data_IF_422610022870
#
_entry.id   IF_422610022870
#
_cell.length_a   1.000
_cell.length_b   1.000
_cell.length_c   1.000
_cell.angle_alpha   90.00
_cell.angle_beta   90.00
_cell.angle_gamma   90.00
#
_symmetry.space_group_name_H-M   'P 1'
#
loop_
_entity.id
_entity.type
_entity.pdbx_description
1 polymer ?
2 non-polymer ?
3 water ?
#
# COMPACT_ATOMS: atom_id res chain seq x y z
N UNK A 20 -9.44 -9.34 -17.27
CA UNK A 20 -8.14 -8.66 -16.99
C UNK A 20 -7.66 -7.89 -18.22
N UNK A 21 -7.41 -6.59 -18.01
CA UNK A 21 -7.01 -5.69 -19.08
C UNK A 21 -5.77 -4.88 -18.70
N UNK A 22 -4.87 -4.67 -19.67
CA UNK A 22 -3.72 -3.82 -19.44
C UNK A 22 -4.21 -2.42 -19.81
N UNK A 23 -4.04 -1.47 -18.90
CA UNK A 23 -4.42 -0.09 -19.16
C UNK A 23 -3.14 0.66 -19.55
N UNK A 24 -3.20 1.34 -20.68
CA UNK A 24 -2.04 2.04 -21.21
C UNK A 24 -2.45 3.28 -21.99
N UNK A 25 -1.78 4.39 -21.74
CA UNK A 25 -2.01 5.63 -22.49
C UNK A 25 -0.66 6.31 -22.73
N UNK A 26 -0.45 6.81 -23.95
CA UNK A 26 0.80 7.47 -24.25
C UNK A 26 0.84 8.89 -23.67
N UNK A 27 -0.25 9.30 -23.03
CA UNK A 27 -0.33 10.59 -22.34
C UNK A 27 0.38 10.44 -20.98
N UNK A 28 0.52 9.20 -20.51
CA UNK A 28 1.17 8.90 -19.23
C UNK A 28 2.60 8.44 -19.55
N UNK A 29 3.53 8.52 -18.59
CA UNK A 29 4.92 8.09 -18.88
C UNK A 29 5.01 6.64 -19.36
N UNK A 30 5.91 6.37 -20.32
CA UNK A 30 6.08 5.00 -20.82
C UNK A 30 6.45 4.09 -19.64
N UNK A 31 5.89 2.88 -19.64
CA UNK A 31 6.19 1.87 -18.63
C UNK A 31 7.22 0.92 -19.25
N UNK A 32 8.49 1.22 -19.01
CA UNK A 32 9.57 0.40 -19.53
C UNK A 32 10.00 -0.49 -18.38
N UNK A 33 9.86 -1.79 -18.58
CA UNK A 33 10.20 -2.69 -17.50
C UNK A 33 9.05 -3.65 -17.29
N UNK A 34 9.17 -4.55 -16.32
CA UNK A 34 8.11 -5.53 -16.08
C UNK A 34 6.88 -5.06 -15.29
N UNK A 35 6.20 -4.03 -15.76
CA UNK A 35 4.99 -3.54 -15.08
C UNK A 35 4.11 -2.82 -16.09
N UNK A 36 2.84 -2.62 -15.72
CA UNK A 36 1.91 -1.89 -16.58
C UNK A 36 1.48 -0.62 -15.87
N UNK A 37 1.07 0.39 -16.64
CA UNK A 37 0.59 1.64 -16.06
C UNK A 37 -0.53 1.33 -15.09
N UNK A 38 -1.39 0.40 -15.48
CA UNK A 38 -2.49 -0.04 -14.62
C UNK A 38 -3.04 -1.39 -15.10
N UNK A 39 -3.63 -2.15 -14.18
CA UNK A 39 -4.25 -3.42 -14.55
C UNK A 39 -5.70 -3.36 -14.09
N UNK A 40 -6.62 -3.63 -15.00
CA UNK A 40 -8.03 -3.65 -14.66
C UNK A 40 -8.46 -5.10 -14.45
N UNK A 41 -9.00 -5.42 -13.27
CA UNK A 41 -9.48 -6.77 -12.99
C UNK A 41 -10.92 -6.64 -12.51
N UNK A 42 -11.85 -7.03 -13.38
CA UNK A 42 -13.26 -6.88 -13.06
C UNK A 42 -13.56 -5.40 -13.09
N UNK A 43 -14.14 -4.90 -12.00
CA UNK A 43 -14.47 -3.48 -11.89
C UNK A 43 -13.35 -2.66 -11.26
N UNK A 44 -12.31 -3.36 -10.76
CA UNK A 44 -11.24 -2.68 -10.04
C UNK A 44 -9.96 -2.43 -10.86
N UNK A 45 -9.52 -1.17 -10.85
CA UNK A 45 -8.30 -0.82 -11.58
C UNK A 45 -7.21 -0.51 -10.58
N UNK A 46 -6.14 -1.31 -10.66
CA UNK A 46 -4.97 -1.16 -9.80
C UNK A 46 -3.97 -0.34 -10.59
N UNK A 48 -0.46 1.86 -11.05
CA UNK A 48 0.91 1.90 -10.62
C UNK A 48 1.22 3.24 -10.00
N UNK A 49 2.30 3.25 -9.21
CA UNK A 49 2.73 4.47 -8.59
C UNK A 49 3.18 5.35 -9.74
N UNK A 50 2.86 6.63 -9.65
CA UNK A 50 3.28 7.56 -10.67
C UNK A 50 4.24 8.54 -10.03
N UNK A 51 5.35 8.82 -10.72
CA UNK A 51 6.30 9.80 -10.22
C UNK A 51 6.21 11.02 -11.13
N UNK A 52 6.87 12.12 -10.73
CA UNK A 52 6.86 13.38 -11.49
C UNK A 52 7.58 13.38 -12.83
N UNK A 53 7.34 12.37 -13.67
CA UNK A 53 7.99 12.32 -14.98
C UNK A 53 7.17 13.07 -16.01
N UNK A 54 7.83 13.89 -16.82
CA UNK A 54 7.18 14.61 -17.93
C UNK A 54 7.18 13.49 -18.98
N UNK A 55 6.00 13.01 -19.39
CA UNK A 55 5.97 11.91 -20.38
C UNK A 55 6.81 12.11 -21.65
N UNK A 56 6.82 13.31 -22.19
CA UNK A 56 7.57 13.57 -23.41
C UNK A 56 9.08 13.70 -23.24
N UNK A 57 9.55 14.06 -22.05
CA UNK A 57 11.00 14.16 -21.88
C UNK A 57 11.58 13.04 -21.02
N UNK A 59 12.04 13.04 -17.90
CA UNK A 59 12.85 13.65 -16.85
C UNK A 59 11.83 14.16 -15.83
N UNK A 60 12.25 14.36 -14.58
CA UNK A 60 11.35 14.87 -13.56
C UNK A 60 11.22 16.39 -13.75
N UNK A 61 10.02 16.90 -13.55
CA UNK A 61 9.80 18.35 -13.65
C UNK A 61 10.39 18.94 -12.36
N UNK A 62 10.81 20.20 -12.43
CA UNK A 62 11.43 20.87 -11.27
C UNK A 62 10.41 21.60 -10.37
N UNK A 63 10.59 21.51 -9.05
CA UNK A 63 9.70 22.18 -8.12
C UNK A 63 8.64 21.28 -7.51
N UNK A 64 8.41 21.39 -6.20
CA UNK A 64 7.44 20.50 -5.54
C UNK A 64 5.99 20.65 -6.07
N UNK A 65 5.52 21.87 -6.29
CA UNK A 65 4.16 22.07 -6.80
C UNK A 65 4.03 21.44 -8.20
N UNK A 66 5.02 21.68 -9.05
CA UNK A 66 5.00 21.10 -10.39
C UNK A 66 5.09 19.58 -10.34
N UNK A 67 5.83 19.04 -9.37
CA UNK A 67 5.95 17.58 -9.26
C UNK A 67 4.64 16.98 -8.77
N UNK A 68 4.01 17.61 -7.78
CA UNK A 68 2.73 17.10 -7.27
C UNK A 68 1.73 17.13 -8.42
N UNK A 69 1.72 18.26 -9.14
CA UNK A 69 0.80 18.44 -10.25
C UNK A 69 1.07 17.42 -11.34
N UNK A 70 2.34 17.15 -11.64
CA UNK A 70 2.65 16.18 -12.67
C UNK A 70 2.20 14.76 -12.30
N UNK A 71 2.34 14.39 -11.02
CA UNK A 71 1.90 13.07 -10.61
C UNK A 71 0.39 12.95 -10.80
N UNK A 72 -0.35 14.01 -10.46
CA UNK A 72 -1.79 13.97 -10.65
C UNK A 72 -2.16 13.91 -12.13
N UNK A 73 -1.45 14.66 -12.97
CA UNK A 73 -1.72 14.62 -14.41
C UNK A 73 -1.45 13.21 -14.96
N UNK A 74 -0.35 12.60 -14.53
CA UNK A 74 -0.02 11.25 -14.97
C UNK A 74 -1.09 10.24 -14.54
N UNK A 75 -1.53 10.32 -13.28
CA UNK A 75 -2.58 9.42 -12.81
C UNK A 75 -3.90 9.69 -13.53
N UNK A 76 -4.16 10.97 -13.83
CA UNK A 76 -5.40 11.34 -14.54
C UNK A 76 -5.41 10.69 -15.93
N UNK A 77 -4.26 10.73 -16.61
CA UNK A 77 -4.12 10.12 -17.94
C UNK A 77 -4.39 8.60 -17.92
N UNK A 78 -3.92 7.93 -16.89
CA UNK A 78 -4.12 6.49 -16.76
C UNK A 78 -5.59 6.19 -16.43
N UNK A 79 -6.17 6.96 -15.51
CA UNK A 79 -7.57 6.81 -15.15
C UNK A 79 -8.45 6.98 -16.40
N UNK A 80 -8.13 7.95 -17.25
CA UNK A 80 -8.91 8.14 -18.48
C UNK A 80 -8.78 6.96 -19.44
N UNK A 81 -7.59 6.40 -19.56
CA UNK A 81 -7.34 5.24 -20.41
C UNK A 81 -8.12 4.03 -19.91
N UNK A 82 -8.47 4.04 -18.62
CA UNK A 82 -9.24 2.96 -18.01
C UNK A 82 -10.74 3.20 -18.10
N UNK A 83 -11.12 4.26 -18.80
CA UNK A 83 -12.52 4.60 -18.98
C UNK A 83 -13.15 5.21 -17.74
N UNK A 84 -12.32 5.80 -16.88
CA UNK A 84 -12.83 6.41 -15.67
C UNK A 84 -12.27 7.80 -15.46
N UNK A 85 -12.23 8.23 -14.19
CA UNK A 85 -11.69 9.52 -13.79
C UNK A 85 -11.40 9.50 -12.29
N UNK A 86 -10.90 10.61 -11.76
CA UNK A 86 -10.61 10.71 -10.33
C UNK A 86 -11.86 10.51 -9.45
N UNK A 87 -13.05 10.66 -10.05
CA UNK A 87 -14.30 10.44 -9.31
C UNK A 87 -14.40 8.97 -8.90
N UNK A 88 -13.76 8.09 -9.67
CA UNK A 88 -13.81 6.65 -9.41
C UNK A 88 -12.72 6.13 -8.46
N UNK A 89 -11.81 6.99 -8.05
CA UNK A 89 -10.73 6.58 -7.15
C UNK A 89 -11.29 6.38 -5.74
N UNK A 90 -11.09 5.18 -5.20
CA UNK A 90 -11.58 4.86 -3.87
C UNK A 90 -10.46 4.95 -2.82
N UNK A 91 -9.21 4.77 -3.24
CA UNK A 91 -8.05 4.84 -2.34
C UNK A 91 -6.84 5.48 -3.03
N UNK A 92 -6.14 6.36 -2.32
CA UNK A 92 -4.97 7.03 -2.87
C UNK A 92 -3.82 6.94 -1.87
N UNK A 93 -2.63 6.54 -2.30
CA UNK A 93 -1.50 6.50 -1.37
C UNK A 93 -0.57 7.61 -1.76
N UNK A 94 -0.15 8.39 -0.77
CA UNK A 94 0.74 9.50 -1.01
C UNK A 94 2.09 9.24 -0.38
N UNK A 95 3.15 9.28 -1.19
CA UNK A 95 4.51 9.08 -0.69
C UNK A 95 5.31 10.35 -0.91
N UNK A 96 5.79 10.94 0.19
CA UNK A 96 6.57 12.18 0.13
C UNK A 96 7.93 12.06 0.82
N UNK A 97 8.96 12.61 0.19
CA UNK A 97 10.26 12.57 0.84
C UNK A 97 10.28 13.62 1.94
N UNK A 98 9.39 14.61 1.83
CA UNK A 98 9.32 15.68 2.84
C UNK A 98 7.86 16.05 3.16
N UNK A 99 7.37 15.58 4.31
CA UNK A 99 6.00 15.84 4.72
C UNK A 99 5.70 17.33 4.96
N UNK A 100 6.73 18.17 4.96
CA UNK A 100 6.48 19.59 5.09
C UNK A 100 5.69 20.04 3.86
N UNK A 101 5.70 19.21 2.82
CA UNK A 101 4.94 19.54 1.60
C UNK A 101 3.54 18.92 1.53
N UNK A 102 3.14 18.21 2.59
CA UNK A 102 1.82 17.56 2.62
C UNK A 102 0.66 18.56 2.47
N UNK A 103 0.77 19.75 3.09
CA UNK A 103 -0.30 20.75 2.96
C UNK A 103 -0.42 21.17 1.49
N UNK A 104 0.71 21.18 0.77
CA UNK A 104 0.70 21.56 -0.65
C UNK A 104 -0.03 20.47 -1.46
N UNK A 105 0.16 19.21 -1.10
CA UNK A 105 -0.55 18.12 -1.78
C UNK A 105 -2.05 18.33 -1.54
N UNK A 106 -2.41 18.57 -0.29
CA UNK A 106 -3.82 18.80 0.08
C UNK A 106 -4.43 19.94 -0.72
N UNK A 107 -3.67 21.00 -0.91
CA UNK A 107 -4.14 22.15 -1.66
C UNK A 107 -4.37 21.85 -3.14
N UNK A 108 -3.37 21.26 -3.78
CA UNK A 108 -3.46 20.91 -5.20
C UNK A 108 -4.56 19.88 -5.47
N UNK A 110 -7.38 19.98 -4.24
CA UNK A 110 -8.63 20.71 -4.37
C UNK A 110 -8.94 21.03 -5.84
N UNK A 111 -7.92 20.87 -6.68
CA UNK A 111 -8.10 21.15 -8.10
C UNK A 111 -8.30 19.88 -8.93
N UNK A 112 -8.23 18.72 -8.27
CA UNK A 112 -8.37 17.43 -8.96
C UNK A 112 -9.48 16.54 -8.40
N UNK A 113 -9.93 16.86 -7.20
CA UNK A 113 -10.92 16.03 -6.51
C UNK A 113 -12.05 16.84 -5.86
N UNK A 114 -13.20 16.21 -5.66
CA UNK A 114 -14.29 16.84 -4.91
C UNK A 114 -15.03 15.70 -4.21
N UNK A 115 -16.00 16.03 -3.37
CA UNK A 115 -16.73 15.00 -2.64
C UNK A 115 -17.55 14.14 -3.58
N UNK A 116 -17.57 12.81 -3.37
CA UNK A 116 -16.92 12.07 -2.28
C UNK A 116 -15.43 11.83 -2.57
N UNK A 117 -14.58 12.20 -1.62
CA UNK A 117 -13.13 12.05 -1.71
C UNK A 117 -12.66 10.61 -1.48
N UNK A 118 -11.47 10.25 -1.99
CA UNK A 118 -10.93 8.90 -1.81
C UNK A 118 -10.49 8.65 -0.37
N UNK A 119 -10.37 7.38 0.02
CA UNK A 119 -9.78 7.10 1.31
C UNK A 119 -8.31 7.33 0.93
N UNK A 120 -7.42 7.51 1.91
CA UNK A 120 -6.03 7.74 1.57
C UNK A 120 -5.07 7.49 2.72
N UNK A 121 -3.81 7.24 2.38
CA UNK A 121 -2.75 7.06 3.35
C UNK A 121 -1.62 7.99 2.93
N UNK A 122 -0.88 8.51 3.89
CA UNK A 122 0.23 9.41 3.58
C UNK A 122 1.40 9.16 4.53
N UNK A 123 2.57 8.91 3.95
CA UNK A 123 3.77 8.65 4.75
C UNK A 123 4.97 9.39 4.17
N UNK A 124 5.93 9.68 5.05
CA UNK A 124 7.16 10.32 4.62
C UNK A 124 8.14 9.17 4.39
N UNK A 125 8.70 9.09 3.18
CA UNK A 125 9.63 8.02 2.83
C UNK A 125 11.07 8.53 2.81
N UNK A 126 12.02 7.61 2.80
CA UNK A 126 13.42 7.98 2.79
C UNK A 126 13.87 8.50 1.42
N UNK A 127 13.37 7.87 0.34
CA UNK A 127 13.73 8.25 -1.02
C UNK A 127 12.72 7.69 -2.03
N UNK A 128 12.71 8.21 -3.24
CA UNK A 128 11.79 7.76 -4.28
C UNK A 128 12.53 7.56 -5.59
N UNK A 129 12.04 6.66 -6.47
CA UNK A 129 12.70 6.42 -7.77
C UNK A 129 13.08 7.71 -8.48
N UNK A 130 14.29 7.75 -9.03
CA UNK A 130 14.80 8.90 -9.79
C UNK A 130 15.04 10.20 -9.02
N UNK A 131 14.99 10.11 -7.70
CA UNK A 131 15.18 11.30 -6.88
C UNK A 131 13.90 12.12 -6.79
N UNK A 132 12.76 11.49 -7.06
CA UNK A 132 11.46 12.17 -6.98
C UNK A 132 11.13 12.64 -5.56
N UNK A 133 10.37 13.73 -5.44
CA UNK A 133 9.98 14.22 -4.12
C UNK A 133 8.62 13.66 -3.76
N UNK A 134 7.91 13.16 -4.76
CA UNK A 134 6.58 12.62 -4.52
C UNK A 134 6.22 11.50 -5.49
N UNK A 135 5.49 10.51 -4.98
CA UNK A 135 5.00 9.39 -5.78
C UNK A 135 3.61 9.10 -5.22
N UNK A 137 0.03 6.36 -5.87
CA UNK A 137 -0.67 5.32 -6.61
C UNK A 137 -2.12 5.38 -6.14
N UNK A 138 -3.00 4.62 -6.79
CA UNK A 138 -4.41 4.66 -6.43
C UNK A 138 -5.16 3.43 -6.93
N UNK A 139 -6.36 3.24 -6.40
CA UNK A 139 -7.23 2.16 -6.85
C UNK A 139 -8.51 2.82 -7.29
N UNK A 140 -8.96 2.41 -8.46
CA UNK A 140 -10.14 2.94 -9.10
C UNK A 140 -11.20 1.85 -9.13
N UNK A 141 -12.46 2.20 -8.87
CA UNK A 141 -13.56 1.24 -9.00
C UNK A 141 -14.57 1.90 -9.94
N UNK A 142 -14.68 1.34 -11.15
CA UNK A 142 -15.53 1.86 -12.23
C UNK A 142 -17.04 1.70 -12.01
N UNK B 20 -21.06 2.41 -4.41
CA UNK B 20 -20.02 3.24 -3.72
C UNK B 20 -20.66 3.95 -2.53
N UNK B 21 -19.94 4.04 -1.42
CA UNK B 21 -20.47 4.66 -0.21
C UNK B 21 -19.37 5.28 0.64
N UNK B 22 -19.60 6.50 1.11
CA UNK B 22 -18.64 7.15 1.98
C UNK B 22 -18.87 6.68 3.41
N UNK B 23 -17.81 6.28 4.09
CA UNK B 23 -17.91 5.80 5.46
C UNK B 23 -17.41 6.84 6.44
N UNK B 24 -18.24 7.16 7.43
CA UNK B 24 -17.87 8.16 8.42
C UNK B 24 -18.35 7.77 9.81
N UNK B 25 -17.42 7.72 10.75
CA UNK B 25 -17.73 7.42 12.14
C UNK B 25 -17.61 8.73 12.90
N UNK B 26 -18.61 9.05 13.72
CA UNK B 26 -18.52 10.26 14.52
C UNK B 26 -17.66 9.99 15.76
N UNK B 27 -17.16 8.77 15.87
CA UNK B 27 -16.27 8.39 16.97
C UNK B 27 -14.79 8.44 16.54
N UNK B 28 -14.53 8.34 15.24
CA UNK B 28 -13.16 8.40 14.72
C UNK B 28 -12.79 9.87 14.50
N UNK B 29 -11.48 10.18 14.33
CA UNK B 29 -11.13 11.59 14.11
C UNK B 29 -11.82 12.12 12.85
N UNK B 30 -12.26 13.37 12.88
CA UNK B 30 -12.94 13.95 11.73
C UNK B 30 -11.98 14.04 10.53
N UNK B 31 -12.48 13.77 9.32
CA UNK B 31 -11.66 13.90 8.13
C UNK B 31 -11.78 15.36 7.69
N UNK B 32 -10.72 16.12 7.92
CA UNK B 32 -10.67 17.53 7.55
C UNK B 32 -9.77 17.55 6.33
N UNK B 33 -10.27 18.02 5.21
CA UNK B 33 -9.45 18.01 4.01
C UNK B 33 -10.03 17.05 2.99
N UNK B 34 -9.35 16.89 1.85
CA UNK B 34 -9.77 16.04 0.74
C UNK B 34 -9.67 14.51 0.82
N UNK B 35 -10.30 13.92 1.84
CA UNK B 35 -10.33 12.46 1.98
C UNK B 35 -11.51 12.01 2.84
N UNK B 36 -11.83 10.72 2.74
CA UNK B 36 -12.89 10.11 3.52
C UNK B 36 -12.25 9.12 4.48
N UNK B 37 -12.91 8.88 5.62
CA UNK B 37 -12.38 7.91 6.57
C UNK B 37 -12.20 6.57 5.87
N UNK B 38 -13.19 6.22 5.05
CA UNK B 38 -13.20 4.98 4.29
C UNK B 38 -14.16 5.08 3.11
N UNK B 39 -13.93 4.24 2.10
CA UNK B 39 -14.84 4.19 0.95
C UNK B 39 -15.18 2.73 0.81
N UNK B 40 -16.48 2.47 0.76
CA UNK B 40 -17.00 1.14 0.61
C UNK B 40 -17.40 1.02 -0.85
N UNK B 41 -16.91 -0.01 -1.52
CA UNK B 41 -17.25 -0.27 -2.92
C UNK B 41 -17.63 -1.74 -2.98
N UNK B 42 -18.93 -2.00 -3.01
CA UNK B 42 -19.43 -3.36 -3.00
C UNK B 42 -19.19 -3.88 -1.60
N UNK B 43 -18.56 -5.05 -1.49
CA UNK B 43 -18.25 -5.59 -0.18
C UNK B 43 -16.86 -5.19 0.31
N UNK B 44 -16.11 -4.43 -0.50
CA UNK B 44 -14.75 -4.04 -0.09
C UNK B 44 -14.67 -2.60 0.44
N UNK B 45 -14.14 -2.48 1.67
CA UNK B 45 -14.00 -1.18 2.34
C UNK B 45 -12.53 -0.74 2.42
N UNK B 46 -12.19 0.31 1.69
CA UNK B 46 -10.84 0.87 1.68
C UNK B 46 -10.80 1.92 2.77
N UNK B 48 -8.89 4.71 5.26
CA UNK B 48 -7.77 5.64 5.26
C UNK B 48 -6.78 5.31 6.35
N UNK B 49 -5.55 5.78 6.19
CA UNK B 49 -4.57 5.53 7.24
C UNK B 49 -5.05 6.27 8.48
N UNK B 50 -4.79 5.72 9.67
CA UNK B 50 -5.17 6.42 10.87
C UNK B 50 -3.90 6.70 11.65
N UNK B 51 -3.80 7.90 12.20
CA UNK B 51 -2.67 8.27 13.03
C UNK B 51 -3.19 8.29 14.48
N UNK B 52 -2.29 8.48 15.47
CA UNK B 52 -2.71 8.47 16.89
C UNK B 52 -3.48 9.68 17.42
N UNK B 53 -4.43 10.18 16.65
CA UNK B 53 -5.22 11.34 17.07
C UNK B 53 -6.34 11.01 18.06
N UNK B 54 -6.44 11.78 19.12
CA UNK B 54 -7.55 11.62 20.06
C UNK B 54 -8.67 12.34 19.31
N UNK B 55 -9.76 11.62 18.99
CA UNK B 55 -10.85 12.28 18.25
C UNK B 55 -11.47 13.53 18.86
N UNK B 56 -11.53 13.63 20.18
CA UNK B 56 -12.17 14.80 20.78
C UNK B 56 -11.26 16.02 20.83
N UNK B 57 -9.96 15.80 21.04
CA UNK B 57 -8.99 16.90 21.11
C UNK B 57 -8.25 17.18 19.79
N UNK B 59 -5.56 16.03 18.77
CA UNK B 59 -4.14 16.11 19.09
C UNK B 59 -3.64 14.67 19.26
N UNK B 60 -2.36 14.44 18.98
CA UNK B 60 -1.80 13.10 19.14
C UNK B 60 -1.70 12.72 20.61
N UNK B 61 -2.01 11.47 20.93
CA UNK B 61 -1.87 11.01 22.30
C UNK B 61 -0.38 10.79 22.52
N UNK B 62 0.04 10.71 23.78
CA UNK B 62 1.47 10.62 24.07
C UNK B 62 2.02 9.24 24.41
N UNK B 63 3.22 8.94 23.90
CA UNK B 63 3.85 7.66 24.19
C UNK B 63 3.43 6.58 23.20
N UNK B 64 4.39 5.73 22.82
CA UNK B 64 4.14 4.70 21.80
C UNK B 64 3.00 3.70 22.06
N UNK B 65 2.88 3.15 23.27
CA UNK B 65 1.80 2.20 23.53
C UNK B 65 0.45 2.88 23.34
N UNK B 66 0.32 4.09 23.89
CA UNK B 66 -0.93 4.85 23.75
C UNK B 66 -1.19 5.15 22.28
N UNK B 67 -0.14 5.49 21.53
CA UNK B 67 -0.31 5.81 20.12
C UNK B 67 -0.78 4.60 19.31
N UNK B 68 -0.15 3.45 19.51
CA UNK B 68 -0.51 2.23 18.82
C UNK B 68 -1.99 1.92 19.12
N UNK B 69 -2.34 1.92 20.39
CA UNK B 69 -3.69 1.65 20.83
C UNK B 69 -4.70 2.62 20.21
N UNK B 70 -4.35 3.91 20.18
CA UNK B 70 -5.25 4.93 19.60
C UNK B 70 -5.50 4.66 18.12
N UNK B 71 -4.45 4.28 17.39
CA UNK B 71 -4.63 3.98 15.97
C UNK B 71 -5.61 2.81 15.79
N UNK B 72 -5.47 1.76 16.59
CA UNK B 72 -6.38 0.62 16.49
C UNK B 72 -7.81 1.02 16.85
N UNK B 73 -7.94 1.88 17.87
CA UNK B 73 -9.25 2.36 18.29
C UNK B 73 -9.90 3.18 17.18
N UNK B 74 -9.11 4.02 16.52
CA UNK B 74 -9.62 4.83 15.42
C UNK B 74 -10.06 3.94 14.26
N UNK B 75 -9.24 2.96 13.88
CA UNK B 75 -9.61 2.04 12.79
C UNK B 75 -10.85 1.24 13.19
N UNK B 76 -10.95 0.92 14.48
CA UNK B 76 -12.10 0.16 14.97
C UNK B 76 -13.39 0.96 14.79
N UNK B 77 -13.34 2.24 15.14
CA UNK B 77 -14.51 3.09 14.95
C UNK B 77 -14.91 3.13 13.47
N UNK B 78 -13.93 3.34 12.58
CA UNK B 78 -14.23 3.40 11.15
C UNK B 78 -14.78 2.06 10.64
N UNK B 79 -14.23 0.95 11.14
CA UNK B 79 -14.70 -0.39 10.75
C UNK B 79 -16.15 -0.61 11.18
N UNK B 80 -16.47 -0.18 12.40
CA UNK B 80 -17.83 -0.31 12.91
C UNK B 80 -18.77 0.58 12.10
N UNK B 81 -18.31 1.77 11.72
CA UNK B 81 -19.14 2.65 10.89
C UNK B 81 -19.36 2.00 9.51
N UNK B 82 -18.42 1.17 9.06
CA UNK B 82 -18.58 0.51 7.75
C UNK B 82 -19.53 -0.69 7.84
N UNK B 83 -20.07 -0.92 9.03
CA UNK B 83 -20.96 -2.05 9.21
C UNK B 83 -20.20 -3.35 9.42
N UNK B 84 -18.94 -3.24 9.81
CA UNK B 84 -18.13 -4.43 10.02
C UNK B 84 -17.36 -4.41 11.34
N UNK B 85 -16.25 -5.16 11.39
CA UNK B 85 -15.39 -5.22 12.57
C UNK B 85 -14.01 -5.72 12.15
N UNK B 86 -13.07 -5.71 13.09
CA UNK B 86 -11.70 -6.15 12.82
C UNK B 86 -11.64 -7.58 12.24
N UNK B 87 -12.66 -8.38 12.53
CA UNK B 87 -12.75 -9.73 11.99
C UNK B 87 -12.84 -9.73 10.46
N UNK B 88 -13.37 -8.63 9.90
CA UNK B 88 -13.52 -8.51 8.45
C UNK B 88 -12.32 -7.93 7.74
N UNK B 89 -11.33 -7.44 8.50
CA UNK B 89 -10.15 -6.86 7.88
C UNK B 89 -9.33 -7.95 7.21
N UNK B 90 -9.01 -7.77 5.93
CA UNK B 90 -8.25 -8.76 5.20
C UNK B 90 -6.79 -8.38 4.98
N UNK B 91 -6.47 -7.10 5.16
CA UNK B 91 -5.10 -6.62 4.97
C UNK B 91 -4.89 -5.38 5.81
N UNK B 92 -3.74 -5.31 6.46
CA UNK B 92 -3.42 -4.16 7.29
C UNK B 92 -1.97 -3.74 7.07
N UNK B 93 -1.76 -2.44 6.86
CA UNK B 93 -0.41 -1.95 6.66
C UNK B 93 0.11 -1.22 7.89
N UNK B 94 1.31 -1.56 8.31
CA UNK B 94 1.92 -0.93 9.47
C UNK B 94 3.04 0.00 9.06
N UNK B 95 2.92 1.27 9.42
CA UNK B 95 3.98 2.24 9.11
C UNK B 95 4.55 2.72 10.44
N UNK B 96 5.84 2.50 10.64
CA UNK B 96 6.49 2.91 11.88
C UNK B 96 7.72 3.75 11.61
N UNK B 97 7.89 4.83 12.39
CA UNK B 97 9.07 5.65 12.21
C UNK B 97 10.27 4.90 12.81
N UNK B 98 10.01 4.00 13.75
CA UNK B 98 11.08 3.20 14.38
C UNK B 98 10.61 1.75 14.57
N UNK B 99 11.27 0.81 13.92
CA UNK B 99 10.89 -0.60 14.02
C UNK B 99 11.31 -1.20 15.36
N UNK B 100 11.97 -0.38 16.19
CA UNK B 100 12.33 -0.83 17.51
C UNK B 100 11.06 -0.83 18.33
N UNK B 101 9.96 -0.40 17.69
CA UNK B 101 8.64 -0.39 18.33
C UNK B 101 7.78 -1.52 17.77
N UNK B 102 8.36 -2.35 16.92
CA UNK B 102 7.60 -3.43 16.28
C UNK B 102 7.09 -4.49 17.28
N UNK B 103 7.90 -4.85 18.27
CA UNK B 103 7.46 -5.84 19.25
C UNK B 103 6.14 -5.40 19.88
N UNK B 104 6.06 -4.11 20.20
CA UNK B 104 4.89 -3.54 20.83
C UNK B 104 3.67 -3.48 19.89
N UNK B 105 3.87 -3.19 18.62
CA UNK B 105 2.75 -3.19 17.69
C UNK B 105 2.20 -4.61 17.61
N UNK B 106 3.08 -5.60 17.52
CA UNK B 106 2.68 -7.02 17.47
C UNK B 106 1.88 -7.44 18.69
N UNK B 107 2.39 -7.08 19.85
CA UNK B 107 1.72 -7.42 21.10
C UNK B 107 0.31 -6.83 21.17
N UNK B 108 0.21 -5.52 21.01
CA UNK B 108 -1.09 -4.87 21.07
C UNK B 108 -2.01 -5.37 19.96
N UNK B 110 -2.13 -8.33 18.74
CA UNK B 110 -2.64 -9.62 19.14
C UNK B 110 -3.85 -9.47 20.05
N UNK B 111 -3.96 -8.32 20.72
CA UNK B 111 -5.09 -8.11 21.62
C UNK B 111 -6.35 -7.57 20.93
N UNK B 112 -6.23 -7.14 19.67
CA UNK B 112 -7.39 -6.63 18.91
C UNK B 112 -7.88 -7.60 17.84
N UNK B 113 -7.02 -8.54 17.45
CA UNK B 113 -7.38 -9.50 16.41
C UNK B 113 -7.21 -10.94 16.92
N UNK B 114 -7.95 -11.86 16.30
CA UNK B 114 -7.83 -13.29 16.60
C UNK B 114 -7.96 -14.02 15.26
N UNK B 115 -7.61 -15.30 15.23
CA UNK B 115 -7.69 -16.09 13.99
C UNK B 115 -9.08 -16.10 13.41
N UNK B 116 -9.21 -16.04 12.07
CA UNK B 116 -8.12 -15.92 11.09
C UNK B 116 -7.56 -14.49 11.06
N UNK B 117 -6.25 -14.37 11.23
CA UNK B 117 -5.58 -13.06 11.23
C UNK B 117 -5.47 -12.47 9.82
N UNK B 118 -5.47 -11.14 9.71
CA UNK B 118 -5.37 -10.56 8.37
C UNK B 118 -3.97 -10.64 7.78
N UNK B 119 -3.87 -10.40 6.48
CA UNK B 119 -2.58 -10.33 5.81
C UNK B 119 -2.00 -9.00 6.29
N UNK B 120 -0.71 -8.79 6.14
CA UNK B 120 -0.15 -7.50 6.52
C UNK B 120 1.23 -7.24 5.98
N UNK B 121 1.60 -5.96 5.98
CA UNK B 121 2.91 -5.51 5.55
C UNK B 121 3.38 -4.57 6.66
N UNK B 122 4.68 -4.38 6.77
CA UNK B 122 5.22 -3.50 7.79
C UNK B 122 6.52 -2.93 7.31
N UNK B 123 6.62 -1.61 7.32
CA UNK B 123 7.85 -0.93 6.89
C UNK B 123 8.22 0.20 7.84
N UNK B 124 9.52 0.49 7.89
CA UNK B 124 10.02 1.59 8.69
C UNK B 124 10.06 2.79 7.76
N UNK B 125 9.35 3.86 8.15
CA UNK B 125 9.28 5.06 7.33
C UNK B 125 10.15 6.18 7.95
N UNK B 126 10.41 7.22 7.15
CA UNK B 126 11.22 8.34 7.60
C UNK B 126 10.41 9.25 8.51
N UNK B 127 9.13 9.44 8.18
CA UNK B 127 8.27 10.27 9.01
C UNK B 127 6.78 10.04 8.76
N UNK B 128 5.96 10.53 9.69
CA UNK B 128 4.52 10.37 9.57
C UNK B 128 3.81 11.71 9.83
N UNK B 129 2.59 11.87 9.29
CA UNK B 129 1.87 13.13 9.52
C UNK B 129 1.81 13.48 11.02
N UNK B 130 2.00 14.77 11.30
CA UNK B 130 1.97 15.36 12.65
C UNK B 130 3.00 14.84 13.63
N UNK B 131 4.06 14.22 13.12
CA UNK B 131 5.11 13.71 14.00
C UNK B 131 4.68 12.40 14.65
N UNK B 132 3.65 11.76 14.07
CA UNK B 132 3.15 10.50 14.59
C UNK B 132 4.24 9.43 14.54
N UNK B 133 4.23 8.53 15.53
CA UNK B 133 5.20 7.44 15.56
C UNK B 133 4.67 6.22 14.82
N UNK B 134 3.36 6.17 14.60
CA UNK B 134 2.78 5.03 13.90
C UNK B 134 1.54 5.45 13.13
N UNK B 135 1.31 4.78 11.99
CA UNK B 135 0.16 5.02 11.16
C UNK B 135 -0.18 3.66 10.60
N UNK B 137 -3.23 1.58 7.94
CA UNK B 137 -4.44 1.60 7.14
C UNK B 137 -4.83 0.14 6.95
N UNK B 138 -6.01 -0.10 6.37
CA UNK B 138 -6.51 -1.46 6.20
C UNK B 138 -7.58 -1.57 5.11
N UNK B 139 -7.83 -2.82 4.72
CA UNK B 139 -8.88 -3.14 3.76
C UNK B 139 -9.75 -4.16 4.47
N UNK B 140 -11.05 -3.88 4.47
CA UNK B 140 -12.05 -4.72 5.12
C UNK B 140 -12.97 -5.29 4.04
N UNK B 141 -13.37 -6.55 4.17
CA UNK B 141 -14.32 -7.13 3.21
C UNK B 141 -15.49 -7.65 4.04
N UNK B 142 -16.67 -7.10 3.82
CA UNK B 142 -17.86 -7.46 4.59
C UNK B 142 -18.32 -8.92 4.37
N UNK C 20 -14.17 -16.22 2.85
CA UNK C 20 -12.78 -15.85 3.25
C UNK C 20 -11.99 -17.11 3.58
N UNK C 21 -10.72 -17.14 3.17
CA UNK C 21 -9.87 -18.30 3.36
C UNK C 21 -8.45 -17.89 3.74
N UNK C 22 -7.89 -18.55 4.75
CA UNK C 22 -6.50 -18.30 5.14
C UNK C 22 -5.64 -19.12 4.19
N UNK C 23 -4.62 -18.49 3.62
CA UNK C 23 -3.70 -19.19 2.74
C UNK C 23 -2.41 -19.41 3.52
N UNK C 24 -1.96 -20.66 3.54
CA UNK C 24 -0.72 -21.01 4.21
C UNK C 24 0.04 -21.98 3.36
N UNK C 25 1.29 -21.64 3.09
CA UNK C 25 2.19 -22.49 2.32
C UNK C 25 3.28 -22.91 3.28
N UNK C 26 3.55 -24.22 3.36
CA UNK C 26 4.61 -24.69 4.23
C UNK C 26 5.96 -24.54 3.54
N UNK C 27 5.96 -23.92 2.37
CA UNK C 27 7.19 -23.64 1.65
C UNK C 27 7.49 -22.14 1.81
N UNK C 28 6.57 -21.42 2.44
CA UNK C 28 6.77 -19.99 2.71
C UNK C 28 7.13 -19.86 4.19
N UNK C 29 7.78 -18.76 4.58
CA UNK C 29 8.14 -18.59 6.00
C UNK C 29 6.90 -18.63 6.88
N UNK C 30 6.98 -19.37 7.98
CA UNK C 30 5.87 -19.46 8.92
C UNK C 30 5.49 -18.06 9.38
N UNK C 31 4.19 -17.82 9.55
CA UNK C 31 3.71 -16.52 10.02
C UNK C 31 3.70 -16.49 11.54
N UNK C 32 4.67 -15.78 12.12
CA UNK C 32 4.76 -15.65 13.57
C UNK C 32 4.21 -14.28 13.98
N UNK C 33 3.08 -14.30 14.69
CA UNK C 33 2.44 -13.05 15.08
C UNK C 33 0.98 -13.03 14.65
N UNK C 34 0.29 -11.91 14.83
CA UNK C 34 -1.12 -11.80 14.44
C UNK C 34 -1.36 -11.48 12.96
N UNK C 35 -0.86 -12.33 12.07
CA UNK C 35 -1.10 -12.15 10.63
C UNK C 35 -1.11 -13.51 9.94
N UNK C 36 -1.60 -13.54 8.71
CA UNK C 36 -1.63 -14.75 7.88
C UNK C 36 -0.78 -14.43 6.67
N UNK C 37 -0.22 -15.46 6.03
CA UNK C 37 0.60 -15.23 4.83
C UNK C 37 -0.23 -14.52 3.74
N UNK C 38 -1.50 -14.89 3.62
CA UNK C 38 -2.41 -14.26 2.67
C UNK C 38 -3.86 -14.55 3.05
N UNK C 39 -4.76 -13.68 2.59
CA UNK C 39 -6.19 -13.87 2.81
C UNK C 39 -6.87 -13.78 1.46
N UNK C 40 -7.66 -14.80 1.15
CA UNK C 40 -8.40 -14.82 -0.09
C UNK C 40 -9.83 -14.45 0.27
N UNK C 41 -10.34 -13.38 -0.32
CA UNK C 41 -11.72 -12.96 -0.12
C UNK C 41 -12.31 -12.91 -1.52
N UNK C 42 -13.26 -13.79 -1.79
CA UNK C 42 -13.84 -13.86 -3.12
C UNK C 42 -12.76 -14.30 -4.10
N UNK C 43 -12.63 -13.56 -5.21
CA UNK C 43 -11.63 -13.85 -6.22
C UNK C 43 -10.31 -13.09 -5.95
N UNK C 44 -10.27 -12.30 -4.88
CA UNK C 44 -9.08 -11.48 -4.56
C UNK C 44 -8.27 -11.97 -3.36
N UNK C 45 -6.96 -12.17 -3.59
CA UNK C 45 -6.05 -12.62 -2.53
C UNK C 45 -5.12 -11.49 -2.08
N UNK C 46 -5.21 -11.13 -0.81
CA UNK C 46 -4.37 -10.09 -0.24
C UNK C 46 -3.21 -10.80 0.43
N UNK C 48 0.55 -10.96 2.29
CA UNK C 48 1.41 -10.26 3.24
C UNK C 48 2.76 -9.92 2.62
N UNK C 49 3.41 -8.89 3.16
CA UNK C 49 4.72 -8.55 2.65
C UNK C 49 5.62 -9.72 2.92
N UNK C 50 6.51 -10.04 2.00
CA UNK C 50 7.45 -11.12 2.25
C UNK C 50 8.83 -10.49 2.36
N UNK C 51 9.63 -11.00 3.29
CA UNK C 51 10.99 -10.54 3.43
C UNK C 51 11.89 -11.69 3.01
N UNK C 52 13.20 -11.42 2.85
CA UNK C 52 14.06 -12.51 2.39
C UNK C 52 14.39 -13.70 3.26
N UNK C 53 13.41 -14.20 4.01
CA UNK C 53 13.67 -15.31 4.90
C UNK C 53 13.69 -16.67 4.20
N UNK C 54 14.69 -17.45 4.57
CA UNK C 54 14.83 -18.85 4.13
C UNK C 54 13.80 -19.50 5.04
N UNK C 55 12.73 -20.08 4.47
CA UNK C 55 11.68 -20.71 5.28
C UNK C 55 12.17 -21.82 6.22
N UNK C 56 13.20 -22.56 5.79
CA UNK C 56 13.67 -23.67 6.61
C UNK C 56 14.56 -23.27 7.79
N UNK C 57 15.30 -22.16 7.67
CA UNK C 57 16.19 -21.73 8.76
C UNK C 57 15.68 -20.47 9.49
N UNK C 59 16.33 -17.59 8.67
CA UNK C 59 17.43 -16.65 8.66
C UNK C 59 17.31 -15.98 7.29
N UNK C 60 17.76 -14.73 7.22
CA UNK C 60 17.74 -13.99 5.97
C UNK C 60 18.82 -14.53 5.01
N UNK C 61 18.49 -14.65 3.73
CA UNK C 61 19.52 -15.09 2.78
C UNK C 61 20.38 -13.84 2.57
N UNK C 62 21.63 -14.02 2.14
CA UNK C 62 22.53 -12.89 2.02
C UNK C 62 22.84 -12.43 0.61
N UNK C 63 23.07 -11.13 0.45
CA UNK C 63 23.37 -10.57 -0.85
C UNK C 63 22.09 -10.06 -1.46
N UNK C 64 22.13 -8.89 -2.06
CA UNK C 64 20.92 -8.29 -2.62
C UNK C 64 20.20 -9.14 -3.68
N UNK C 65 20.91 -9.78 -4.59
CA UNK C 65 20.25 -10.58 -5.63
C UNK C 65 19.54 -11.78 -5.00
N UNK C 66 20.20 -12.42 -4.04
CA UNK C 66 19.62 -13.56 -3.35
C UNK C 66 18.40 -13.12 -2.57
N UNK C 67 18.49 -11.95 -1.93
CA UNK C 67 17.35 -11.44 -1.16
C UNK C 67 16.14 -11.13 -2.04
N UNK C 68 16.38 -10.52 -3.21
CA UNK C 68 15.27 -10.21 -4.12
C UNK C 68 14.65 -11.54 -4.59
N UNK C 69 15.50 -12.51 -4.94
CA UNK C 69 15.04 -13.81 -5.41
C UNK C 69 14.23 -14.55 -4.35
N UNK C 70 14.68 -14.50 -3.10
CA UNK C 70 13.97 -15.16 -2.01
C UNK C 70 12.58 -14.56 -1.76
N UNK C 71 12.46 -13.23 -1.87
CA UNK C 71 11.14 -12.62 -1.65
C UNK C 71 10.19 -13.10 -2.75
N UNK C 72 10.69 -13.16 -3.99
CA UNK C 72 9.86 -13.62 -5.10
C UNK C 72 9.49 -15.09 -4.92
N UNK C 73 10.44 -15.90 -4.47
CA UNK C 73 10.19 -17.31 -4.21
C UNK C 73 9.16 -17.46 -3.09
N UNK C 74 9.27 -16.61 -2.06
CA UNK C 74 8.31 -16.64 -0.95
C UNK C 74 6.90 -16.24 -1.42
N UNK C 75 6.79 -15.20 -2.25
CA UNK C 75 5.47 -14.79 -2.77
C UNK C 75 4.90 -15.88 -3.72
N UNK C 76 5.76 -16.47 -4.54
CA UNK C 76 5.35 -17.54 -5.47
C UNK C 76 4.76 -18.71 -4.68
N UNK C 77 5.44 -19.13 -3.62
CA UNK C 77 4.96 -20.24 -2.78
C UNK C 77 3.58 -19.92 -2.21
N UNK C 78 3.43 -18.70 -1.70
CA UNK C 78 2.16 -18.26 -1.13
C UNK C 78 1.08 -18.20 -2.21
N UNK C 79 1.43 -17.67 -3.38
CA UNK C 79 0.49 -17.59 -4.51
C UNK C 79 0.02 -18.97 -4.96
N UNK C 80 0.93 -19.94 -4.99
CA UNK C 80 0.59 -21.31 -5.38
C UNK C 80 -0.38 -21.93 -4.38
N UNK C 81 -0.22 -21.63 -3.09
CA UNK C 81 -1.12 -22.18 -2.09
C UNK C 81 -2.49 -21.52 -2.16
N UNK C 82 -2.55 -20.33 -2.77
CA UNK C 82 -3.83 -19.62 -2.93
C UNK C 82 -4.56 -20.11 -4.18
N UNK C 83 -3.98 -21.06 -4.90
CA UNK C 83 -4.62 -21.57 -6.09
C UNK C 83 -4.34 -20.70 -7.32
N UNK C 84 -3.26 -19.94 -7.26
CA UNK C 84 -2.90 -19.09 -8.38
C UNK C 84 -1.41 -19.06 -8.65
N UNK C 85 -0.96 -18.04 -9.40
CA UNK C 85 0.45 -17.89 -9.72
C UNK C 85 0.74 -16.42 -10.00
N UNK C 86 1.98 -16.12 -10.39
CA UNK C 86 2.37 -14.75 -10.64
C UNK C 86 1.60 -14.09 -11.80
N UNK C 87 1.06 -14.93 -12.68
CA UNK C 87 0.26 -14.44 -13.79
C UNK C 87 -1.01 -13.76 -13.25
N UNK C 88 -1.42 -14.14 -12.04
CA UNK C 88 -2.64 -13.57 -11.45
C UNK C 88 -2.40 -12.31 -10.61
N UNK C 89 -1.15 -11.90 -10.46
CA UNK C 89 -0.81 -10.71 -9.68
C UNK C 89 -1.21 -9.44 -10.44
N UNK C 90 -2.05 -8.62 -9.84
CA UNK C 90 -2.48 -7.38 -10.48
C UNK C 90 -1.72 -6.17 -9.93
N UNK C 91 -1.18 -6.29 -8.71
CA UNK C 91 -0.40 -5.20 -8.10
C UNK C 91 0.70 -5.72 -7.20
N UNK C 92 1.89 -5.14 -7.33
CA UNK C 92 3.05 -5.51 -6.51
C UNK C 92 3.67 -4.24 -5.93
N UNK C 93 3.94 -4.24 -4.62
CA UNK C 93 4.58 -3.09 -3.98
C UNK C 93 6.01 -3.47 -3.62
N UNK C 94 6.97 -2.62 -4.02
CA UNK C 94 8.38 -2.87 -3.73
C UNK C 94 8.91 -1.86 -2.69
N UNK C 95 9.44 -2.40 -1.60
CA UNK C 95 10.02 -1.58 -0.53
C UNK C 95 11.53 -1.91 -0.47
N UNK C 96 12.36 -0.90 -0.70
CA UNK C 96 13.82 -1.06 -0.67
C UNK C 96 14.42 -0.02 0.26
N UNK C 97 15.41 -0.43 1.05
CA UNK C 97 16.09 0.51 1.93
C UNK C 97 17.10 1.25 1.05
N UNK C 98 17.48 0.65 -0.07
CA UNK C 98 18.42 1.31 -0.96
C UNK C 98 17.93 1.19 -2.39
N UNK C 99 17.45 2.29 -2.95
CA UNK C 99 16.93 2.27 -4.32
C UNK C 99 17.99 2.05 -5.41
N UNK C 100 19.27 2.11 -5.03
CA UNK C 100 20.32 1.86 -6.01
C UNK C 100 20.18 0.42 -6.48
N UNK C 101 19.42 -0.37 -5.72
CA UNK C 101 19.18 -1.78 -6.06
C UNK C 101 17.95 -1.98 -6.93
N UNK C 102 17.32 -0.88 -7.36
CA UNK C 102 16.09 -1.01 -8.15
C UNK C 102 16.31 -1.70 -9.50
N UNK C 103 17.39 -1.37 -10.22
CA UNK C 103 17.65 -2.00 -11.52
C UNK C 103 17.72 -3.53 -11.38
N UNK C 104 18.35 -4.01 -10.32
CA UNK C 104 18.44 -5.46 -10.09
C UNK C 104 17.05 -6.04 -9.81
N UNK C 105 16.19 -5.29 -9.12
CA UNK C 105 14.83 -5.78 -8.86
C UNK C 105 14.14 -5.95 -10.21
N UNK C 106 14.26 -4.94 -11.06
CA UNK C 106 13.69 -4.99 -12.41
C UNK C 106 14.16 -6.18 -13.21
N UNK C 107 15.46 -6.41 -13.19
CA UNK C 107 16.03 -7.52 -13.92
C UNK C 107 15.51 -8.86 -13.41
N UNK C 108 15.60 -9.09 -12.10
CA UNK C 108 15.13 -10.34 -11.53
C UNK C 108 13.63 -10.52 -11.73
N UNK C 110 11.82 -9.49 -14.21
CA UNK C 110 11.53 -9.87 -15.58
C UNK C 110 11.63 -11.37 -15.77
N UNK C 111 12.37 -12.03 -14.88
CA UNK C 111 12.53 -13.48 -14.98
C UNK C 111 11.38 -14.21 -14.27
N UNK C 112 10.63 -13.49 -13.44
CA UNK C 112 9.51 -14.07 -12.69
C UNK C 112 8.12 -13.77 -13.26
N UNK C 113 8.05 -12.73 -14.10
CA UNK C 113 6.80 -12.27 -14.70
C UNK C 113 6.87 -12.16 -16.23
N UNK C 114 5.72 -12.24 -16.89
CA UNK C 114 5.66 -12.04 -18.33
C UNK C 114 4.39 -11.25 -18.58
N UNK C 115 4.32 -10.56 -19.72
CA UNK C 115 3.15 -9.77 -20.05
C UNK C 115 1.91 -10.63 -20.11
N UNK C 116 0.76 -10.08 -19.67
CA UNK C 116 0.60 -8.73 -19.14
C UNK C 116 1.25 -8.58 -17.76
N UNK C 117 2.08 -7.55 -17.59
CA UNK C 117 2.76 -7.29 -16.32
C UNK C 117 1.85 -6.59 -15.30
N UNK C 118 2.10 -6.82 -14.00
CA UNK C 118 1.25 -6.19 -12.98
C UNK C 118 1.51 -4.71 -12.81
N UNK C 119 0.60 -4.03 -12.12
CA UNK C 119 0.82 -2.62 -11.79
C UNK C 119 1.80 -2.71 -10.64
N UNK C 120 2.58 -1.66 -10.39
CA UNK C 120 3.46 -1.72 -9.23
C UNK C 120 3.82 -0.33 -8.71
N UNK C 121 4.31 -0.29 -7.47
CA UNK C 121 4.75 0.95 -6.85
C UNK C 121 6.10 0.58 -6.26
N UNK C 122 6.97 1.57 -6.07
CA UNK C 122 8.29 1.29 -5.53
C UNK C 122 8.76 2.49 -4.74
N UNK C 123 9.09 2.29 -3.47
CA UNK C 123 9.54 3.37 -2.61
C UNK C 123 10.80 3.01 -1.80
N UNK C 124 11.55 4.04 -1.44
CA UNK C 124 12.73 3.88 -0.61
C UNK C 124 12.31 4.08 0.84
N UNK C 125 12.47 3.04 1.66
CA UNK C 125 12.07 3.12 3.06
C UNK C 125 13.27 3.35 3.99
N UNK C 126 13.02 3.80 5.21
CA UNK C 126 14.11 4.05 6.15
C UNK C 126 14.66 2.73 6.72
N UNK C 127 13.79 1.74 6.90
CA UNK C 127 14.20 0.47 7.46
C UNK C 127 13.16 -0.63 7.20
N UNK C 128 13.59 -1.89 7.24
CA UNK C 128 12.69 -3.03 7.03
C UNK C 128 12.82 -4.02 8.18
N UNK C 129 11.77 -4.81 8.43
CA UNK C 129 11.83 -5.79 9.53
C UNK C 129 13.07 -6.69 9.40
N UNK C 130 13.69 -7.01 10.54
CA UNK C 130 14.86 -7.90 10.60
C UNK C 130 16.12 -7.39 9.91
N UNK C 131 16.10 -6.17 9.38
CA UNK C 131 17.26 -5.65 8.67
C UNK C 131 17.26 -6.09 7.21
N UNK C 132 16.11 -6.56 6.72
CA UNK C 132 16.00 -6.97 5.32
C UNK C 132 16.27 -5.78 4.40
N UNK C 133 16.82 -6.04 3.23
CA UNK C 133 17.09 -4.97 2.28
C UNK C 133 15.89 -4.75 1.37
N UNK C 134 15.02 -5.75 1.31
CA UNK C 134 13.86 -5.66 0.44
C UNK C 134 12.65 -6.37 1.04
N UNK C 135 11.47 -5.84 0.74
CA UNK C 135 10.21 -6.43 1.16
C UNK C 135 9.26 -6.15 0.02
N UNK C 137 4.92 -6.85 -1.21
CA UNK C 137 3.62 -7.49 -1.01
C UNK C 137 2.88 -7.42 -2.34
N UNK C 138 1.77 -8.13 -2.42
CA UNK C 138 1.07 -8.22 -3.70
C UNK C 138 -0.41 -8.55 -3.56
N UNK C 139 -1.15 -8.25 -4.62
CA UNK C 139 -2.56 -8.59 -4.68
C UNK C 139 -2.74 -9.47 -5.92
N UNK C 140 -3.42 -10.60 -5.74
CA UNK C 140 -3.71 -11.55 -6.80
C UNK C 140 -5.22 -11.57 -7.02
N UNK C 141 -5.63 -11.65 -8.28
CA UNK C 141 -7.05 -11.82 -8.57
C UNK C 141 -7.09 -13.13 -9.33
N UNK C 142 -7.72 -14.14 -8.72
CA UNK C 142 -7.79 -15.46 -9.34
C UNK C 142 -8.96 -15.53 -10.32
N UNK C 143 -8.66 -15.78 -11.59
CA UNK C 143 -9.68 -15.92 -12.62
C UNK C 143 -11.11 -15.64 -12.16
#
# INVERSE_FOLDING_TARGET
>A
XSHHHHHHSXDIEFVDLEGKTVITSDKAPAAIGPYSQAIKAGNTVYXSGQIPLDPSTXELVEGIEAQITQVFENLKSVAQAAGGSFKDIVKLNIFLTDLGHFAKVNEIXGSYFSQPYPARAAIGVAALPRGAQVEXDAILVIE
>B
XSHHHHHHSXDIEFVDLEGKTVITSDKAPAAIGPYSQAIKAGNTVYXSGQIPLDPSTXELVEGIEAQITQVFENLKSVAQAAGGSFKDIVKLNIFLTDLGHFAKVNEIXGSYFSQPYPARAAIGVAALPRGAQVEXDAILVIE
>C
XSHHHHHHSXDIEFVDLEGKTVITSDKAPAAIGPYSQAIKAGNTVYXSGQIPLDPSTXELVEGIEAQITQVFENLKSVAQAAGGSFKDIVKLNIFLTDLGHFAKVNEIXGSYFSQPYPARAAIGVAALPRGAQVEXDAILVIE
#
